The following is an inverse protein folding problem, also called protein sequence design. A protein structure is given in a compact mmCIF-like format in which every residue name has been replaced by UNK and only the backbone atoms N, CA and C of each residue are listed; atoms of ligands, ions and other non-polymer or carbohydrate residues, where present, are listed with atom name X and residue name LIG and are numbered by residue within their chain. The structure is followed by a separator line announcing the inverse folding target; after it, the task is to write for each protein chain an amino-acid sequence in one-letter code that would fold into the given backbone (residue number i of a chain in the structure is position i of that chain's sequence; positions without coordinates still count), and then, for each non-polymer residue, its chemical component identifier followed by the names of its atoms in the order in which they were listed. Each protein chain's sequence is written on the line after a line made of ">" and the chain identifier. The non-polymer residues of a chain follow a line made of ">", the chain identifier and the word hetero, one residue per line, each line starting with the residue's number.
data_IF_784847523153
#
_entry.id   IF_784847523153
#
_cell.length_a   1.000
_cell.length_b   1.000
_cell.length_c   1.000
_cell.angle_alpha   90.00
_cell.angle_beta   90.00
_cell.angle_gamma   90.00
#
_symmetry.space_group_name_H-M   'P 1'
#
loop_
_entity.id
_entity.type
_entity.pdbx_description
1 polymer ?
#
# COMPACT_ATOMS: atom_id res chain seq x y z
N UNK A 1 6.76 -23.35 1.35
CA UNK A 1 5.84 -23.14 0.40
C UNK A 1 5.52 -22.25 2.07
N UNK A 2 4.84 -20.51 1.12
CA UNK A 2 4.47 -19.97 1.96
C UNK A 2 3.03 -19.75 2.80
N UNK A 3 3.27 -19.86 3.84
CA UNK A 3 1.78 -20.05 4.97
C UNK A 3 0.61 -19.13 4.78
N UNK A 4 1.35 -17.90 4.02
CA UNK A 4 -0.36 -16.79 4.38
C UNK A 4 -0.93 -16.97 3.66
N UNK A 5 -1.86 -16.84 3.48
CA UNK A 5 -3.40 -17.10 3.23
C UNK A 5 -3.84 -15.55 2.28
N UNK A 6 -3.69 -14.53 3.39
CA UNK A 6 -3.98 -13.31 3.01
C UNK A 6 -2.49 -12.31 2.99
N UNK A 7 -2.30 -11.75 1.66
CA UNK A 7 -1.21 -10.68 1.74
C UNK A 7 -1.46 -9.02 1.38
N UNK A 8 -0.99 -8.35 2.44
CA UNK A 8 -1.40 -6.94 1.82
C UNK A 8 0.20 -6.26 1.03
N UNK A 9 -0.15 -5.97 -0.16
CA UNK A 9 1.30 -4.95 -0.15
C UNK A 9 0.54 -3.89 -0.32
N UNK A 10 1.71 -2.52 0.25
CA UNK A 10 1.37 -1.35 0.66
C UNK A 10 2.40 -0.77 0.29
N UNK A 11 2.44 0.60 0.28
CA UNK A 11 3.36 1.82 -0.05
C UNK A 11 3.38 2.83 -0.75
N UNK A 12 3.82 3.97 -0.83
CA UNK A 12 3.66 5.23 -1.35
C UNK A 12 3.35 5.06 -2.70
N UNK A 13 2.58 6.62 -3.15
CA UNK A 13 2.03 6.69 -4.79
C UNK A 13 3.56 6.39 -5.40
N UNK A 14 3.53 5.57 -6.46
CA UNK A 14 4.81 5.44 -7.15
C UNK A 14 5.99 4.23 -6.95
N UNK A 15 5.49 3.77 -5.72
CA UNK A 15 6.55 2.59 -5.31
C UNK A 15 6.76 1.26 -6.20
N UNK A 16 5.33 0.95 -6.89
CA UNK A 16 5.03 -0.02 -7.78
C UNK A 16 4.15 -1.32 -6.93
N UNK A 17 3.32 -1.06 -5.83
CA UNK A 17 2.41 -1.95 -5.58
C UNK A 17 1.91 -2.75 -6.09
N UNK A 18 1.20 -2.19 -7.19
CA UNK A 18 -0.04 -2.91 -8.30
C UNK A 18 0.93 -3.86 -8.76
N UNK A 19 2.17 -3.43 -9.30
CA UNK A 19 3.02 -4.47 -10.07
C UNK A 19 3.58 -5.47 -9.49
N UNK A 20 4.10 -5.29 -8.64
CA UNK A 20 4.48 -6.06 -7.33
C UNK A 20 3.60 -7.31 -6.65
N UNK A 21 2.42 -6.57 -6.38
CA UNK A 21 1.00 -7.77 -6.10
C UNK A 21 0.67 -8.40 -7.50
N UNK A 22 0.50 -8.13 -8.19
CA UNK A 22 0.24 -9.03 -9.34
C UNK A 22 1.08 -10.09 -10.00
N UNK A 23 2.68 -9.83 -9.81
CA UNK A 23 3.40 -10.46 -9.65
C UNK A 23 3.34 -11.82 -8.53
N UNK A 24 3.12 -11.29 -7.85
CA UNK A 24 3.07 -12.08 -6.42
C UNK A 24 2.12 -12.91 -6.19
N UNK A 25 0.62 -12.64 -6.66
CA UNK A 25 -0.34 -13.20 -7.10
C UNK A 25 -0.54 -14.41 -8.03
N UNK A 26 0.00 -14.12 -8.64
CA UNK A 26 0.71 -15.01 -9.92
C UNK A 26 1.80 -16.32 -9.61
N UNK A 27 2.83 -15.69 -9.46
CA UNK A 27 4.16 -16.88 -8.54
C UNK A 27 3.09 -17.48 -7.28
N UNK A 28 2.03 -17.41 -6.65
CA UNK A 28 1.87 -17.96 -5.32
C UNK A 28 0.30 -18.77 -5.84
N UNK A 29 -0.02 -18.44 -7.08
CA UNK A 29 -1.45 -18.65 -7.34
C UNK A 29 -3.02 -18.21 -6.82
N UNK A 30 -2.82 -17.45 -6.37
CA UNK A 30 -3.22 -16.30 -5.38
C UNK A 30 -4.50 -15.44 -6.18
N UNK A 31 -6.10 -15.07 -5.58
CA UNK A 31 -6.38 -14.22 -6.09
C UNK A 31 -6.09 -12.85 -5.83
N UNK A 32 -5.77 -11.87 -7.27
CA UNK A 32 -5.50 -10.55 -6.51
C UNK A 32 -6.69 -9.71 -6.58
N UNK A 33 -6.21 -8.72 -5.33
CA UNK A 33 -7.54 -7.80 -4.93
C UNK A 33 -6.69 -6.53 -5.22
N UNK A 34 -7.15 -5.67 -6.47
CA UNK A 34 -6.52 -4.57 -6.73
C UNK A 34 -6.98 -3.29 -6.17
N UNK A 35 -6.98 -2.33 -5.66
CA UNK A 35 -7.46 -0.94 -5.09
C UNK A 35 -8.45 0.19 -6.29
N UNK A 36 -9.76 -0.13 -6.43
CA UNK A 36 -10.57 0.47 -6.93
C UNK A 36 -10.01 1.99 -6.66
N UNK A 37 -9.11 2.38 -7.13
CA UNK A 37 -8.72 3.91 -7.28
C UNK A 37 -9.33 4.35 -8.13
N UNK A 38 -9.88 4.69 -9.05
CA UNK A 38 -10.44 4.69 -10.64
C UNK A 38 -11.94 5.15 -10.53
N UNK A 39 -13.09 4.57 -9.76
CA UNK A 39 -14.18 4.57 -9.34
C UNK A 39 -14.54 5.58 -8.38
N UNK A 40 -13.45 6.18 -7.81
CA UNK A 40 -13.34 7.47 -6.45
C UNK A 40 -13.96 8.67 -7.51
N UNK A 41 -15.25 9.51 -7.89
CA UNK A 41 -15.75 10.49 -8.27
C UNK A 41 -15.06 11.46 -7.87
N UNK A 42 -14.32 11.63 -7.17
CA UNK A 42 -13.58 12.96 -6.16
C UNK A 42 -12.33 13.06 -6.52
N UNK A 43 -11.72 12.01 -7.01
CA UNK A 43 -10.06 11.92 -7.07
C UNK A 43 -9.40 12.70 -8.28
N UNK A 44 -10.21 13.18 -9.43
CA UNK A 44 -10.09 13.84 -10.59
C UNK A 44 -9.33 15.68 -9.50
N UNK A 45 -10.92 15.87 -8.93
CA UNK A 45 -11.49 17.19 -8.45
C UNK A 45 -10.42 17.25 -7.18
N UNK A 46 -10.14 16.14 -6.02
CA UNK A 46 -9.27 16.09 -5.33
C UNK A 46 -7.62 16.84 -5.64
N UNK A 47 -7.31 16.25 -7.02
CA UNK A 47 -6.00 16.18 -6.87
C UNK A 47 -5.34 17.42 -7.43
N UNK A 48 -6.77 18.59 -8.05
CA UNK A 48 -7.07 20.18 -8.16
C UNK A 48 -6.85 21.24 -7.37
N UNK A 49 -7.99 20.19 -6.26
CA UNK A 49 -8.02 21.25 -5.36
C UNK A 49 -8.83 20.79 -3.69
N UNK A 50 -7.21 20.45 -3.38
CA UNK A 50 -6.96 19.03 -2.02
C UNK A 50 -8.31 19.84 -0.47
N UNK A 51 -8.04 20.66 -0.08
CA UNK A 51 -8.82 21.12 0.36
C UNK A 51 -10.22 21.41 0.45
N UNK A 52 -11.15 21.54 -0.87
CA UNK A 52 -12.20 21.18 -1.06
C UNK A 52 -12.29 19.51 -1.12
N UNK A 53 -11.85 18.94 -1.84
CA UNK A 53 -12.17 17.44 -1.73
C UNK A 53 -11.65 16.43 -1.03
N UNK A 54 -10.40 16.70 -0.07
CA UNK A 54 -10.03 15.89 0.67
C UNK A 54 -11.23 14.96 1.23
N UNK A 55 -12.02 15.21 2.13
CA UNK A 55 -12.96 14.61 2.62
C UNK A 55 -13.88 13.85 2.05
N UNK A 56 -14.32 14.74 1.18
CA UNK A 56 -15.36 13.66 0.13
C UNK A 56 -14.72 12.27 -0.74
N UNK A 57 -13.38 13.01 -0.86
CA UNK A 57 -12.48 11.69 -1.64
C UNK A 57 -12.14 10.35 -0.94
N UNK A 58 -11.32 10.98 0.40
CA UNK A 58 -11.18 10.23 1.98
C UNK A 58 -12.71 9.24 1.98
N UNK A 59 -13.63 9.33 2.36
CA UNK A 59 -14.93 9.14 2.95
C UNK A 59 -15.24 7.70 1.39
N UNK A 60 -15.34 8.30 0.56
CA UNK A 60 -15.14 7.35 -0.52
C UNK A 60 -14.68 6.22 -0.91
N UNK A 61 -13.32 6.29 -0.39
CA UNK A 61 -12.18 5.26 -0.47
C UNK A 61 -12.35 4.74 0.74
N UNK A 62 -12.47 4.90 2.12
CA UNK A 62 -12.91 4.44 3.30
C UNK A 62 -14.01 3.42 3.14
N UNK A 63 -14.83 3.88 2.07
CA UNK A 63 -16.42 2.97 1.79
C UNK A 63 -16.00 1.96 0.75
N UNK A 64 -15.41 2.11 0.23
CA UNK A 64 -15.38 1.40 -1.38
C UNK A 64 -14.18 0.41 -0.57
N UNK A 65 -13.13 0.63 -0.13
CA UNK A 65 -12.31 -0.64 0.38
C UNK A 65 -12.85 -0.98 1.38
N UNK A 66 -13.84 -0.70 2.46
CA UNK A 66 -14.75 -1.42 3.45
C UNK A 66 -15.88 -2.36 2.52
N UNK A 67 -16.27 -2.00 1.53
CA UNK A 67 -17.15 -3.29 1.10
C UNK A 67 -16.05 -3.97 0.19
N UNK A 68 -15.28 -3.60 -0.60
CA UNK A 68 -14.69 -4.63 -0.80
C UNK A 68 -13.92 -5.66 -0.31
N UNK A 69 -13.41 -5.09 1.28
CA UNK A 69 -13.19 -6.04 2.45
C UNK A 69 -14.21 -7.33 2.90
N UNK A 70 -15.64 -6.65 3.06
CA UNK A 70 -16.65 -7.44 3.48
C UNK A 70 -16.89 -8.18 1.93
N UNK A 71 -16.53 -8.14 0.86
CA UNK A 71 -16.66 -9.49 0.19
C UNK A 71 -15.57 -10.51 0.42
N UNK A 72 -14.22 -10.36 0.66
CA UNK A 72 -13.01 -11.34 1.21
C UNK A 72 -13.88 -11.97 2.27
N UNK A 73 -14.52 -11.55 3.23
CA UNK A 73 -14.96 -12.28 4.45
C UNK A 73 -16.09 -13.18 4.17
N UNK A 74 -16.74 -12.94 3.14
CA UNK A 74 -17.97 -13.70 2.35
C UNK A 74 -17.05 -15.10 1.53
N UNK A 75 -15.69 -15.24 1.24
CA UNK A 75 -15.12 -16.23 0.18
C UNK A 75 -14.73 -16.61 1.45
N UNK A 76 -14.11 -18.07 0.81
CA UNK A 76 -13.53 -19.48 1.88
C UNK A 76 -12.10 -18.99 1.58
N UNK A 77 -11.47 -18.39 2.73
CA UNK A 77 -10.35 -17.25 2.64
C UNK A 77 -9.21 -19.12 2.72
N UNK A 78 -9.85 -20.22 3.57
CA UNK A 78 -8.87 -21.55 3.34
C UNK A 78 -8.46 -22.11 1.89
N UNK A 79 -9.69 -22.18 0.85
CA UNK A 79 -10.08 -22.50 -0.28
C UNK A 79 -9.16 -21.63 -1.14
N UNK A 80 -8.63 -20.30 -1.37
CA UNK A 80 -7.69 -20.03 -1.88
C UNK A 80 -6.89 -18.44 -1.84
N UNK A 81 -5.77 -18.66 -1.54
CA UNK A 81 -4.82 -17.74 -1.35
C UNK A 81 -5.49 -16.11 -2.03
N UNK A 82 -5.04 -14.56 -1.17
CA UNK A 82 -5.05 -13.41 -1.46
C UNK A 82 -3.82 -12.81 -1.27
N UNK A 83 -3.92 -11.33 -2.54
CA UNK A 83 -2.74 -10.75 -2.65
C UNK A 83 -3.56 -9.75 -2.50
N UNK A 84 -3.89 -8.54 -1.88
CA UNK A 84 -4.49 -7.61 -2.03
C UNK A 84 -3.20 -6.12 -2.76
N UNK A 85 -3.21 -5.51 -3.22
CA UNK A 85 -2.51 -3.80 -3.71
C UNK A 85 -2.61 -3.19 -2.84
N UNK A 86 -3.08 -3.39 -1.17
CA UNK A 86 -3.32 -2.37 -0.36
C UNK A 86 -3.79 -3.06 1.06
N UNK A 87 -3.05 -1.83 2.24
CA UNK A 87 -4.13 -2.14 3.28
C UNK A 87 -4.64 -1.56 3.93
N UNK A 88 -6.36 -1.81 3.93
CA UNK A 88 -6.90 -1.31 4.99
C UNK A 88 -6.65 0.40 6.01
N UNK A 89 -5.93 0.08 6.30
CA UNK A 89 -5.28 0.80 7.49
C UNK A 89 -4.81 1.78 6.82
N UNK A 90 -4.29 1.88 5.48
CA UNK A 90 -3.48 2.79 4.37
C UNK A 90 -4.56 3.97 4.38
N UNK A 91 -5.92 4.10 4.87
CA UNK A 91 -7.23 4.98 4.66
C UNK A 91 -6.66 6.08 6.03
N UNK A 92 -6.13 5.68 6.90
CA UNK A 92 -5.68 6.65 8.49
C UNK A 92 -4.58 7.69 8.22
N UNK A 93 -3.56 6.78 7.10
CA UNK A 93 -2.35 7.52 6.61
C UNK A 93 -2.93 8.81 5.92
N UNK A 94 -3.67 8.26 5.06
CA UNK A 94 -3.94 9.15 3.77
C UNK A 94 -4.86 10.18 4.54
N UNK A 95 -5.72 10.29 5.41
CA UNK A 95 -6.74 10.76 6.18
C UNK A 95 -5.75 11.97 6.58
N UNK A 96 -4.81 11.95 7.70
CA UNK A 96 -3.97 12.19 8.64
C UNK A 96 -3.51 13.34 7.94
N UNK A 97 -3.04 13.16 6.71
CA UNK A 97 -2.13 13.93 5.75
C UNK A 97 -2.71 15.16 5.16
N UNK A 98 -4.60 15.01 4.34
CA UNK A 98 -5.22 15.36 3.65
C UNK A 98 -6.74 16.10 4.70
N UNK A 99 -6.67 15.70 5.56
CA UNK A 99 -8.04 16.04 5.79
C UNK A 99 -7.62 17.37 7.15
N UNK A 100 -8.72 18.75 7.36
CA UNK A 100 -8.47 19.71 8.32
C UNK A 100 -8.85 18.71 9.58
N UNK A 101 -8.37 18.99 10.93
CA UNK A 101 -8.67 18.62 12.14
C UNK A 101 -9.73 18.33 12.53
N UNK A 102 -11.16 19.33 12.17
CA UNK A 102 -12.42 18.94 12.39
C UNK A 102 -12.93 17.40 11.37
N UNK A 103 -12.48 17.65 10.37
CA UNK A 103 -12.86 16.30 9.37
C UNK A 103 -11.99 15.22 9.44
N UNK A 104 -10.86 15.29 10.01
CA UNK A 104 -10.11 14.58 10.95
C UNK A 104 -10.90 13.39 11.98
N UNK A 105 -11.33 14.48 12.88
CA UNK A 105 -11.76 14.31 14.03
C UNK A 105 -12.99 13.27 13.96
N UNK A 106 -13.78 13.93 13.07
CA UNK A 106 -15.09 13.23 12.52
C UNK A 106 -14.41 11.90 11.57
N UNK A 107 -13.60 11.73 11.20
CA UNK A 107 -13.04 10.46 10.24
C UNK A 107 -12.87 9.42 11.26
N UNK A 108 -11.81 9.78 12.34
CA UNK A 108 -11.47 8.75 13.69
C UNK A 108 -12.83 8.84 14.61
N UNK A 109 -13.74 8.47 14.22
CA UNK A 109 -15.15 8.23 14.88
C UNK A 109 -15.76 7.55 13.66
N UNK A 110 -16.24 7.40 12.45
CA UNK A 110 -16.32 6.39 11.62
C UNK A 110 -15.34 5.31 11.48
N UNK A 111 -13.84 6.05 10.74
CA UNK A 111 -13.12 4.88 10.66
C UNK A 111 -12.96 3.77 11.66
N UNK A 112 -12.60 3.53 12.47
CA UNK A 112 -12.86 2.25 13.42
C UNK A 112 -13.70 1.60 13.79
N UNK A 113 -14.90 2.04 13.53
CA UNK A 113 -16.63 1.30 13.40
C UNK A 113 -16.33 0.26 12.38
N UNK A 114 -15.73 0.93 11.10
CA UNK A 114 -15.72 -0.09 10.03
C UNK A 114 -14.43 -0.99 10.05
N UNK A 115 -13.22 -0.35 10.58
CA UNK A 115 -12.57 -1.54 10.60
C UNK A 115 -12.79 -2.60 11.68
N UNK A 116 -12.97 -2.95 12.52
CA UNK A 116 -13.70 -3.89 13.08
C UNK A 116 -14.30 -5.27 12.63
N UNK A 117 -14.63 -4.90 11.20
CA UNK A 117 -15.67 -5.97 10.31
C UNK A 117 -14.74 -6.44 9.53
N UNK A 118 -13.24 -5.61 9.59
CA UNK A 118 -12.28 -6.16 7.94
C UNK A 118 -11.51 -6.96 8.59
N UNK A 119 -11.40 -8.43 7.51
CA UNK A 119 -10.15 -9.33 8.18
C UNK A 119 -8.95 -8.49 7.93
N UNK A 120 -8.30 -8.93 8.74
CA UNK A 120 -6.64 -8.74 9.09
C UNK A 120 -6.07 -9.51 8.11
N UNK A 121 -4.55 -9.24 7.39
CA UNK A 121 -3.54 -9.73 6.50
C UNK A 121 -2.95 -10.65 7.44
N UNK A 122 -2.40 -12.17 6.90
CA UNK A 122 -1.31 -12.91 7.59
C UNK A 122 -0.02 -11.97 7.50
N UNK A 123 -0.23 -11.33 7.04
CA UNK A 123 1.63 -10.62 6.31
C UNK A 123 1.01 -9.20 5.62
N UNK A 124 1.70 -7.87 5.80
CA UNK A 124 1.74 -6.73 5.02
C UNK A 124 3.43 -6.68 5.13
N UNK A 125 3.27 -6.09 3.64
CA UNK A 125 4.77 -6.34 2.91
C UNK A 125 4.48 -4.37 2.56
N UNK A 126 5.16 -3.85 3.07
CA UNK A 126 5.55 -2.74 2.84
C UNK A 126 6.71 -2.14 2.12
N UNK A 127 6.60 -1.72 0.25
CA UNK A 127 7.72 -1.53 -0.11
C UNK A 127 7.89 0.20 0.29
N UNK A 128 9.22 -0.03 0.76
CA UNK A 128 9.80 1.81 0.77
C UNK A 128 10.66 2.12 -0.33
N UNK A 129 10.13 3.44 -0.73
CA UNK A 129 11.69 4.00 -1.68
C UNK A 129 11.65 5.61 -1.06
N UNK A 130 12.80 5.93 -1.27
CA UNK A 130 13.29 7.30 -1.11
C UNK A 130 12.09 8.12 -2.14
N UNK A 131 12.14 9.66 -1.91
CA UNK A 131 11.19 10.68 -2.41
C UNK A 131 11.85 10.88 -3.72
N UNK A 132 13.05 10.94 -4.00
CA UNK A 132 13.12 11.06 -5.22
C UNK A 132 12.93 9.99 -6.29
N UNK A 133 13.15 8.71 -5.77
CA UNK A 133 12.98 7.81 -6.25
C UNK A 133 11.22 7.53 -6.88
N UNK A 134 10.46 7.60 -6.04
CA UNK A 134 8.78 8.09 -5.72
C UNK A 134 8.67 8.93 -7.00
N UNK A 135 8.97 10.45 -6.98
CA UNK A 135 8.80 10.88 -7.93
C UNK A 135 8.95 10.75 -9.38
N UNK A 136 10.14 9.94 -9.21
CA UNK A 136 10.50 9.58 -11.07
C UNK A 136 10.13 8.28 -11.22
N UNK A 137 9.33 7.44 -10.56
CA UNK A 137 8.35 6.28 -11.47
C UNK A 137 7.33 6.60 -11.29
N UNK A 138 6.69 7.82 -10.48
CA UNK A 138 5.42 8.66 -10.95
C UNK A 138 5.65 9.35 -12.01
N UNK A 139 6.04 10.26 -12.50
CA UNK A 139 6.31 10.78 -14.04
C UNK A 139 6.75 10.15 -15.04
N UNK A 140 7.56 8.93 -14.68
CA UNK A 140 7.04 7.33 -15.68
C UNK A 140 6.22 7.26 -15.90
N UNK A 141 5.38 6.69 -15.30
CA UNK A 141 3.99 6.31 -15.39
C UNK A 141 2.96 7.11 -15.85
N UNK A 142 3.10 8.16 -16.10
CA UNK A 142 2.38 9.12 -16.40
C UNK A 142 0.38 9.54 -16.59
N UNK A 143 0.03 9.24 -15.54
CA UNK A 143 -0.88 9.46 -15.48
C UNK A 143 -1.32 10.67 -15.11
N UNK A 144 -2.64 11.09 -16.22
CA UNK A 144 -3.47 12.40 -16.45
C UNK A 144 -3.49 13.30 -15.06
N UNK A 145 -4.04 12.73 -14.20
CA UNK A 145 -4.38 12.90 -12.89
C UNK A 145 -3.14 13.32 -11.73
N UNK A 146 -2.29 12.68 -12.24
CA UNK A 146 -1.06 12.77 -10.94
C UNK A 146 0.22 14.15 -11.60
N UNK A 147 0.20 14.42 -12.54
CA UNK A 147 0.62 15.46 -13.24
C UNK A 147 0.88 16.71 -12.16
N UNK A 148 -0.17 16.78 -11.33
CA UNK A 148 -0.39 17.81 -10.76
C UNK A 148 0.44 17.95 -9.51
N UNK A 149 0.37 16.36 -8.94
CA UNK A 149 1.03 16.06 -7.81
C UNK A 149 2.42 16.67 -7.39
N UNK A 150 2.47 17.48 -6.50
CA UNK A 150 4.06 17.91 -6.55
C UNK A 150 4.95 17.15 -5.53
N UNK A 151 6.16 17.49 -5.33
CA UNK A 151 7.04 16.68 -4.77
C UNK A 151 6.76 16.94 -2.92
N UNK A 152 6.24 18.21 -2.43
CA UNK A 152 6.47 18.26 -0.92
C UNK A 152 5.09 17.27 -1.10
N UNK A 153 4.30 16.91 -1.77
CA UNK A 153 3.21 16.27 -1.18
C UNK A 153 3.50 14.70 -1.59
N UNK A 154 4.61 14.18 -2.16
CA UNK A 154 5.16 12.99 -2.32
C UNK A 154 5.78 12.81 -1.14
N UNK A 155 6.47 13.85 -0.47
CA UNK A 155 7.73 13.93 1.08
C UNK A 155 6.60 13.50 1.83
N UNK A 156 5.89 14.73 2.12
CA UNK A 156 4.54 14.65 3.12
C UNK A 156 4.25 12.79 3.54
N UNK A 157 3.35 12.62 2.27
CA UNK A 157 3.05 11.33 2.18
C UNK A 157 3.73 9.95 2.72
N UNK A 158 5.36 10.39 2.32
CA UNK A 158 5.99 9.59 2.20
C UNK A 158 6.81 9.46 3.79
N UNK A 159 6.83 10.50 4.72
CA UNK A 159 6.84 10.75 6.49
C UNK A 159 5.97 9.73 6.84
N UNK A 160 4.78 10.07 6.44
CA UNK A 160 3.46 9.52 6.53
C UNK A 160 3.41 8.22 7.10
N UNK A 161 3.70 7.29 5.88
CA UNK A 161 3.98 5.84 5.85
C UNK A 161 5.45 5.49 6.55
N UNK A 162 6.28 6.00 6.32
CA UNK A 162 7.49 5.84 7.46
C UNK A 162 6.60 5.74 8.76
N UNK A 163 6.22 6.91 8.91
CA UNK A 163 5.80 7.20 10.48
C UNK A 163 4.90 5.72 11.17
N UNK A 164 4.15 5.46 9.87
CA UNK A 164 2.91 4.77 10.56
C UNK A 164 3.35 3.05 10.12
N UNK A 165 3.94 2.87 9.29
CA UNK A 165 5.00 0.99 9.54
C UNK A 165 5.73 1.42 10.66
N UNK A 166 6.43 2.30 10.86
CA UNK A 166 7.78 2.10 11.99
C UNK A 166 6.20 1.79 13.68
N UNK A 167 5.30 2.34 13.78
CA UNK A 167 4.59 2.32 14.60
C UNK A 167 3.61 0.79 14.31
N UNK A 168 3.53 0.21 13.34
CA UNK A 168 2.88 -0.32 13.18
C UNK A 168 3.02 -2.00 13.66
N UNK A 169 2.11 -2.76 14.00
CA UNK A 169 2.32 -4.22 14.99
C UNK A 169 1.12 -4.71 15.02
N UNK A 170 0.09 -5.22 13.98
CA UNK A 170 -1.26 -5.60 14.24
C UNK A 170 -0.54 -6.91 13.96
N UNK A 171 0.08 -6.87 12.58
CA UNK A 171 0.31 -8.15 11.59
C UNK A 171 1.91 -8.48 11.94
N UNK A 172 2.38 -9.72 11.02
CA UNK A 172 3.69 -9.51 10.93
C UNK A 172 3.99 -8.24 9.44
N UNK A 173 5.18 -7.64 9.72
CA UNK A 173 5.41 -6.96 8.44
C UNK A 173 6.90 -7.09 8.27
N UNK A 174 6.87 -6.63 6.90
CA UNK A 174 8.14 -7.58 5.88
C UNK A 174 8.24 -5.40 5.01
N UNK A 175 9.70 -5.09 5.94
CA UNK A 175 9.75 -4.08 5.30
C UNK A 175 10.69 -4.17 3.95
N UNK A 176 10.27 -3.45 2.85
CA UNK A 176 11.30 -4.02 1.96
C UNK A 176 11.47 -3.13 0.83
N UNK A 177 13.14 -2.36 1.20
CA UNK A 177 13.75 -1.19 0.67
C UNK A 177 13.99 -1.50 -0.74
N UNK A 178 12.88 -0.75 -1.44
CA UNK A 178 13.36 -0.84 -3.00
C UNK A 178 13.86 0.20 -4.18
N UNK A 179 14.79 1.01 -3.48
CA UNK A 179 15.32 1.80 -4.51
C UNK A 179 16.35 1.04 -5.18
N UNK A 180 16.99 -0.17 -4.89
CA UNK A 180 17.87 -0.37 -5.69
C UNK A 180 17.42 -1.80 -5.93
N UNK A 181 16.05 -1.93 -6.45
CA UNK A 181 15.17 -3.02 -6.47
C UNK A 181 14.76 -2.81 -7.90
N UNK A 182 14.71 -3.67 -8.93
CA UNK A 182 13.92 -3.65 -10.14
C UNK A 182 13.11 -4.85 -10.06
N UNK A 183 12.33 -5.54 -9.70
CA UNK A 183 11.92 -6.76 -9.39
C UNK A 183 10.56 -6.69 -10.73
N UNK A 184 10.68 -5.57 -11.46
CA UNK A 184 9.74 -6.04 -13.04
C UNK A 184 10.91 -6.34 -13.66
N UNK A 185 12.19 -5.89 -13.90
CA UNK A 185 12.78 -6.15 -15.25
C UNK A 185 13.75 -6.93 -14.67
N UNK A 186 14.48 -7.48 -13.74
CA UNK A 186 15.05 -8.23 -13.11
C UNK A 186 14.31 -9.36 -12.02
N UNK A 187 14.21 -10.64 -12.74
CA UNK A 187 13.59 -11.68 -12.00
C UNK A 187 14.52 -11.98 -11.30
N UNK A 188 15.86 -12.03 -10.92
CA UNK A 188 16.34 -12.41 -9.40
C UNK A 188 15.75 -11.57 -8.26
N UNK A 189 15.83 -10.17 -8.52
CA UNK A 189 15.41 -8.82 -7.70
C UNK A 189 13.75 -9.93 -7.10
N UNK A 190 13.17 -10.38 -7.70
CA UNK A 190 11.73 -10.72 -7.51
C UNK A 190 11.93 -12.51 -7.05
N UNK A 191 12.68 -13.11 -7.03
CA UNK A 191 12.72 -14.14 -6.78
C UNK A 191 13.58 -14.16 -5.34
N UNK A 192 14.36 -13.37 -4.97
CA UNK A 192 14.44 -13.30 -3.70
C UNK A 192 14.20 -12.64 -2.66
N UNK A 193 13.01 -12.08 -3.26
CA UNK A 193 11.86 -10.95 -2.42
C UNK A 193 10.68 -12.65 -2.06
N UNK A 194 10.89 -13.26 -3.19
CA UNK A 194 10.17 -14.68 -2.82
C UNK A 194 10.57 -15.74 -2.10
N UNK A 195 11.49 -15.80 -1.77
CA UNK A 195 12.09 -16.45 -0.92
C UNK A 195 12.02 -15.48 0.82
N UNK A 196 12.15 -14.54 1.06
CA UNK A 196 11.55 -13.67 2.10
C UNK A 196 10.55 -14.09 2.49
N UNK A 197 9.31 -13.87 1.84
CA UNK A 197 8.38 -13.87 2.01
C UNK A 197 7.99 -15.15 2.29
N UNK A 198 8.62 -16.53 2.15
CA UNK A 198 8.22 -17.68 2.60
C UNK A 198 9.07 -18.02 3.64
N UNK A 199 9.84 -17.09 4.31
CA UNK A 199 10.42 -17.63 5.58
C UNK A 199 8.88 -17.26 6.49
N UNK A 200 9.50 -17.98 7.77
CA UNK A 200 8.89 -17.79 8.71
C UNK A 200 8.92 -16.49 9.54
N UNK A 201 7.90 -15.52 9.53
CA UNK A 201 7.79 -14.24 10.18
C UNK A 201 7.14 -13.86 11.38
N UNK A 202 7.73 -13.56 12.33
CA UNK A 202 7.01 -12.85 13.54
C UNK A 202 7.52 -11.78 13.81
N UNK A 203 6.65 -10.44 14.01
CA UNK A 203 7.04 -9.15 14.24
C UNK A 203 7.28 -8.35 13.18
N UNK A 204 8.39 -7.60 12.81
CA UNK A 204 8.97 -6.52 11.88
C UNK A 204 10.38 -7.03 11.39
N UNK A 205 10.31 -7.19 10.06
CA UNK A 205 11.56 -7.87 9.63
C UNK A 205 11.98 -6.84 8.55
N UNK A 206 13.20 -6.20 8.08
CA UNK A 206 13.52 -5.36 7.19
C UNK A 206 14.51 -6.36 6.13
N UNK A 207 14.02 -5.58 5.16
CA UNK A 207 14.60 -6.09 3.98
C UNK A 207 15.34 -5.21 2.25
N UNK A 208 16.59 -5.62 2.74
CA UNK A 208 17.67 -4.92 1.78
C UNK A 208 18.10 -5.63 1.09
N UNK A 209 18.17 -5.75 -0.13
CA UNK A 209 19.31 -7.01 -1.32
C UNK A 209 20.42 -6.07 -0.72
N UNK A 210 21.38 -7.48 -1.09
CA UNK A 210 22.80 -6.85 -0.90
C UNK A 210 22.94 -5.87 -2.34
N UNK A 211 22.59 -4.75 -2.03
CA UNK A 211 23.26 -3.85 -3.54
C UNK A 211 24.32 -3.62 -3.66
N UNK A 212 25.30 -3.80 -4.68
CA UNK A 212 26.52 -3.62 -5.19
C UNK A 212 26.78 -2.10 -4.27
N UNK A 213 27.60 -2.76 -3.18
CA UNK A 213 28.08 -1.53 -2.70
C UNK A 213 29.54 -1.55 -3.43
N UNK A 214 29.25 -0.62 -4.14
CA UNK A 214 30.54 0.75 -5.24
C UNK A 214 31.06 1.15 -3.52
N UNK A 215 32.27 0.56 -4.01
CA UNK A 215 33.09 1.03 -2.84
C UNK A 215 33.64 2.90 -3.24
N UNK A 216 32.75 3.51 -2.14
CA UNK A 216 32.92 4.79 -2.17
C UNK A 216 34.63 5.35 -2.65
#
# INVERSE_FOLDING_TARGET
>A
MCEHNYIAVEGVIGVGKTSFAGMLAERLQAELVNEEVFENPFLVDFYKNRKRYAFSCQLYFLLSRFQQQQQLLTRDLFAQRIVADYLFAKDSIFASVNLSDRELALYNKLAPVLARDVPLPDLVIYLQASTPVLLQRVRKRNLPFEKTINADYIKILNQAYDYFFFNYSDTPLLVVRTNDIDFVNNPKHFDDLIEQIGKPMAGKKYYAPAGNLSPR
#
